data_IF_422714194398
#
_entry.id   IF_422714194398
#
_cell.length_a   1.000
_cell.length_b   1.000
_cell.length_c   1.000
_cell.angle_alpha   90.00
_cell.angle_beta   90.00
_cell.angle_gamma   90.00
#
_symmetry.space_group_name_H-M   'P 1'
#
loop_
_entity.id
_entity.type
_entity.pdbx_description
1 polymer ?
#
# COMPACT_ATOMS: atom_id res chain seq x y z
N UNK A 1 -25.94 -4.53 14.97
CA UNK A 1 -25.48 -4.83 13.86
C UNK A 1 -26.42 -6.00 13.12
N UNK A 2 -27.07 -6.22 12.53
CA UNK A 2 -27.89 -7.42 11.96
C UNK A 2 -27.46 -7.66 10.88
N UNK A 3 -26.66 -9.23 10.90
CA UNK A 3 -25.69 -10.05 10.00
C UNK A 3 -27.00 -10.67 8.77
N UNK A 4 -27.30 -10.33 7.71
CA UNK A 4 -27.95 -11.47 7.05
C UNK A 4 -27.55 -12.25 5.93
N UNK A 5 -27.58 -13.39 6.36
CA UNK A 5 -26.58 -14.61 5.36
C UNK A 5 -27.67 -14.33 4.04
N UNK A 6 -26.52 -14.14 2.87
CA UNK A 6 -27.19 -14.32 1.88
C UNK A 6 -26.79 -15.59 1.05
N UNK A 7 -27.94 -16.72 0.94
CA UNK A 7 -27.77 -17.49 0.35
C UNK A 7 -27.68 -17.69 -0.66
N UNK A 8 -26.85 -18.41 -1.57
CA UNK A 8 -26.72 -19.35 -2.96
C UNK A 8 -26.87 -20.64 -2.90
N UNK A 9 -27.42 -21.19 -3.51
CA UNK A 9 -27.34 -23.10 -3.54
C UNK A 9 -26.99 -23.74 -2.34
N UNK A 10 -27.87 -23.10 -1.10
CA UNK A 10 -27.90 -23.50 0.25
C UNK A 10 -26.35 -23.34 0.84
N UNK A 11 -25.41 -22.91 0.47
CA UNK A 11 -23.90 -22.10 0.47
C UNK A 11 -24.26 -21.01 1.26
N UNK A 12 -23.77 -20.21 2.29
CA UNK A 12 -23.24 -19.26 2.47
C UNK A 12 -22.34 -18.53 1.73
N UNK A 13 -22.83 -17.44 1.21
CA UNK A 13 -22.26 -17.08 -0.59
C UNK A 13 -21.32 -16.11 0.27
N UNK A 14 -21.86 -15.53 1.10
CA UNK A 14 -21.13 -14.04 2.46
C UNK A 14 -22.41 -13.55 3.14
N UNK A 15 -21.50 -12.64 3.91
CA UNK A 15 -22.35 -12.17 5.24
C UNK A 15 -22.39 -10.80 4.80
N UNK A 16 -24.24 -10.12 4.16
CA UNK A 16 -23.36 -8.63 3.89
C UNK A 16 -24.46 -8.01 5.45
N UNK A 17 -23.81 -7.12 5.90
CA UNK A 17 -24.41 -5.99 6.99
C UNK A 17 -25.49 -5.76 5.88
N UNK A 18 -26.68 -5.50 6.75
CA UNK A 18 -28.49 -5.21 6.42
C UNK A 18 -28.63 -4.17 6.40
N UNK A 19 -27.80 -3.23 7.88
CA UNK A 19 -27.93 -2.42 8.05
C UNK A 19 -26.66 -1.39 8.27
N UNK A 20 -26.37 0.35 7.56
CA UNK A 20 -25.48 1.12 7.70
C UNK A 20 -24.98 0.98 9.32
N UNK A 21 -24.05 0.76 9.75
CA UNK A 21 -23.57 0.61 11.22
C UNK A 21 -23.30 2.20 11.07
N UNK A 22 -23.90 2.47 12.98
CA UNK A 22 -23.76 3.83 13.50
C UNK A 22 -22.30 4.13 13.38
N UNK A 23 -21.71 5.29 12.91
CA UNK A 23 -20.24 5.51 13.31
C UNK A 23 -20.22 6.31 14.67
N UNK A 24 -19.22 6.13 15.23
CA UNK A 24 -18.92 7.58 15.94
C UNK A 24 -18.24 8.49 15.44
N UNK A 25 -18.80 9.82 15.93
CA UNK A 25 -18.33 11.16 15.36
C UNK A 25 -17.18 11.17 15.00
N UNK A 26 -15.96 10.80 15.74
CA UNK A 26 -14.06 10.24 15.65
C UNK A 26 -14.30 9.13 14.31
N UNK A 27 -14.47 8.61 14.41
CA UNK A 27 -14.50 7.08 13.15
C UNK A 27 -15.12 7.98 11.80
N UNK A 28 -16.25 8.43 11.84
CA UNK A 28 -16.90 9.43 10.46
C UNK A 28 -15.85 10.45 10.12
N UNK A 29 -15.29 11.04 10.92
CA UNK A 29 -14.52 11.86 10.48
C UNK A 29 -13.18 11.47 9.64
N UNK A 30 -12.48 10.39 10.49
CA UNK A 30 -11.72 9.97 9.95
C UNK A 30 -11.48 9.23 8.88
N UNK A 31 -12.59 8.42 8.57
CA UNK A 31 -13.51 8.20 7.08
C UNK A 31 -13.30 8.69 6.06
N UNK A 32 -13.97 9.99 6.33
CA UNK A 32 -14.41 11.05 5.65
C UNK A 32 -13.05 11.65 4.81
N UNK A 33 -11.87 12.17 5.92
CA UNK A 33 -10.93 13.03 6.11
C UNK A 33 -9.64 11.45 4.69
N UNK A 34 -10.09 10.10 5.16
CA UNK A 34 -9.20 9.25 4.24
C UNK A 34 -9.92 9.35 2.63
N UNK A 35 -11.33 9.06 2.87
CA UNK A 35 -11.95 9.26 1.44
C UNK A 35 -11.25 10.35 0.72
N UNK A 36 -11.50 11.40 1.16
CA UNK A 36 -11.17 12.50 0.72
C UNK A 36 -9.31 13.08 0.07
N UNK A 37 -8.52 12.32 0.35
CA UNK A 37 -7.15 12.13 0.58
C UNK A 37 -7.24 11.62 -0.78
N UNK A 38 -6.33 12.52 -1.42
CA UNK A 38 -5.37 12.13 -3.07
C UNK A 38 -4.72 10.70 -2.57
N UNK A 39 -4.46 9.80 -3.43
CA UNK A 39 -3.59 8.76 -3.81
C UNK A 39 -2.52 9.15 -3.87
N UNK A 40 -1.51 8.58 -3.24
CA UNK A 40 -0.24 9.45 -3.97
C UNK A 40 1.03 7.94 -3.68
N UNK A 41 1.99 7.48 -4.76
CA UNK A 41 2.57 6.45 -4.53
C UNK A 41 4.25 7.08 -3.90
N UNK A 42 4.18 6.46 -3.14
CA UNK A 42 5.57 6.65 -2.33
C UNK A 42 6.76 6.08 -2.95
N UNK A 43 7.84 6.08 -2.85
CA UNK A 43 9.54 5.90 -3.57
C UNK A 43 10.33 5.20 -2.50
N UNK A 44 10.02 5.51 -1.34
CA UNK A 44 10.74 4.83 -0.36
C UNK A 44 10.85 3.50 0.14
N UNK A 45 10.01 2.81 -0.58
CA UNK A 45 10.41 1.20 -0.62
C UNK A 45 11.20 0.59 -1.76
N UNK A 46 10.95 1.82 -2.84
CA UNK A 46 11.64 0.95 -3.98
C UNK A 46 13.02 1.60 -4.02
N UNK A 47 13.49 2.72 -3.20
CA UNK A 47 14.77 3.08 -2.98
C UNK A 47 15.53 2.24 -2.41
N UNK A 48 14.33 1.41 -1.42
CA UNK A 48 15.19 0.69 -0.52
C UNK A 48 15.45 -0.94 -1.46
N UNK A 49 14.67 -1.09 -2.03
CA UNK A 49 14.37 -2.13 -2.86
C UNK A 49 16.13 -2.14 -4.11
N UNK A 50 16.27 -0.90 -4.43
CA UNK A 50 17.03 -1.04 -5.05
C UNK A 50 18.70 -1.07 -4.97
N UNK A 51 18.91 -0.37 -3.68
CA UNK A 51 20.17 -0.33 -3.13
C UNK A 51 20.44 -1.92 -2.58
N UNK A 52 19.61 -2.58 -1.81
CA UNK A 52 19.57 -4.13 -1.11
C UNK A 52 20.02 -4.69 -2.42
N UNK A 53 19.33 -4.70 -3.79
CA UNK A 53 19.63 -5.39 -4.95
C UNK A 53 20.51 -5.38 -5.74
N UNK A 54 21.28 -3.93 -5.28
CA UNK A 54 22.71 -3.44 -5.58
C UNK A 54 23.53 -4.11 -5.35
N UNK A 55 23.68 -4.45 -3.77
CA UNK A 55 24.46 -5.11 -2.88
C UNK A 55 24.22 -6.39 -2.50
N UNK A 56 23.17 -6.66 -3.11
CA UNK A 56 22.70 -8.74 -2.23
C UNK A 56 23.68 -9.22 -2.93
N UNK A 57 24.71 -9.19 -3.89
CA UNK A 57 25.77 -9.77 -4.96
C UNK A 57 25.23 -11.72 -5.08
N UNK A 58 23.92 -11.89 -5.24
CA UNK A 58 23.70 -13.25 -5.41
C UNK A 58 23.20 -14.20 -4.28
N UNK A 59 23.13 -13.30 -2.70
CA UNK A 59 21.96 -14.18 -1.76
C UNK A 59 21.24 -14.81 -2.14
N UNK A 60 20.35 -15.67 -1.52
CA UNK A 60 19.39 -15.93 -1.49
C UNK A 60 17.75 -15.37 -1.82
N UNK A 61 17.35 -15.04 -2.66
CA UNK A 61 16.02 -14.29 -2.91
C UNK A 61 14.96 -13.72 -1.55
N UNK A 62 15.41 -15.18 -0.78
CA UNK A 62 14.33 -14.79 0.66
C UNK A 62 15.37 -13.88 1.87
N UNK A 63 16.27 -14.28 1.53
CA UNK A 63 17.27 -13.17 2.32
C UNK A 63 17.28 -11.60 2.49
N UNK A 64 17.70 -11.54 0.82
CA UNK A 64 17.57 -10.42 -0.17
C UNK A 64 16.15 -9.32 0.21
N UNK A 65 15.22 -10.12 -0.32
CA UNK A 65 13.99 -9.44 0.55
C UNK A 65 13.49 -8.87 2.33
N UNK A 66 14.20 -9.87 3.01
CA UNK A 66 14.15 -9.48 4.29
C UNK A 66 15.19 -8.23 4.75
N UNK A 67 15.99 -8.69 4.60
CA UNK A 67 17.33 -6.89 4.10
C UNK A 67 16.12 -5.69 3.22
N UNK A 68 15.63 -5.81 2.49
CA UNK A 68 14.91 -4.78 2.16
C UNK A 68 13.75 -3.94 2.55
N UNK A 69 13.03 -5.18 3.12
CA UNK A 69 12.09 -5.06 4.38
C UNK A 69 12.99 -4.49 5.54
N UNK A 70 13.86 -4.29 6.13
CA UNK A 70 14.69 -4.12 7.48
C UNK A 70 15.10 -2.74 7.22
N UNK A 71 15.49 -2.28 5.73
CA UNK A 71 15.68 -1.20 5.47
C UNK A 71 14.59 -0.34 4.72
N UNK A 72 13.61 -0.82 4.58
CA UNK A 72 12.61 0.33 4.57
C UNK A 72 12.29 0.77 5.88
N UNK A 73 11.28 -0.45 6.30
CA UNK A 73 11.11 -0.04 8.41
C UNK A 73 12.21 0.92 8.98
N UNK A 74 12.95 0.90 8.88
CA UNK A 74 14.18 1.58 9.75
C UNK A 74 14.29 3.34 9.25
N UNK A 75 14.11 3.17 7.02
CA UNK A 75 14.00 4.72 6.78
C UNK A 75 12.72 4.85 6.14
N UNK A 76 12.00 4.51 6.54
CA UNK A 76 10.70 5.26 5.90
C UNK A 76 10.14 6.26 7.01
N UNK A 77 9.78 7.47 6.25
CA UNK A 77 8.47 8.40 7.09
C UNK A 77 7.85 7.61 7.55
N UNK A 78 7.57 7.87 8.71
CA UNK A 78 6.08 7.41 9.65
C UNK A 78 5.14 8.72 9.63
N UNK A 79 3.77 8.40 8.61
CA UNK A 79 2.83 9.19 8.51
C UNK A 79 1.89 8.78 10.28
N UNK A 80 1.65 9.97 10.95
CA UNK A 80 1.14 10.43 12.41
C UNK A 80 -0.11 11.40 11.95
N UNK A 81 -1.30 10.99 12.65
CA UNK A 81 -2.18 11.89 13.07
C UNK A 81 -2.69 11.54 13.84
N UNK A 82 -3.92 12.07 14.67
CA UNK A 82 -4.87 12.05 15.77
C UNK A 82 -4.90 10.77 15.69
N UNK A 83 -5.02 9.86 15.33
CA UNK A 83 -5.38 8.41 15.31
C UNK A 83 -4.78 7.55 16.26
N UNK A 84 -5.07 7.41 17.70
CA UNK A 84 -4.92 6.03 18.79
C UNK A 84 -4.34 5.23 17.92
N UNK A 85 -4.55 4.57 16.77
CA UNK A 85 -3.77 3.43 15.91
C UNK A 85 -2.78 4.38 14.91
N UNK A 86 -1.66 3.78 15.23
CA UNK A 86 -0.50 4.26 14.05
C UNK A 86 -0.01 2.73 13.76
N UNK A 87 0.59 3.32 12.45
CA UNK A 87 1.28 2.86 11.24
C UNK A 87 0.76 2.62 9.76
N UNK A 88 1.17 2.88 9.19
CA UNK A 88 1.36 3.50 7.48
C UNK A 88 2.08 2.70 6.84
N UNK A 89 1.16 1.86 5.42
CA UNK A 89 1.93 1.55 4.62
C UNK A 89 3.20 2.21 3.71
N UNK A 90 3.27 3.69 3.78
CA UNK A 90 4.28 5.01 3.39
C UNK A 90 3.62 6.34 3.93
N UNK A 91 4.52 6.90 3.26
CA UNK A 91 4.92 8.20 4.36
C UNK A 91 3.31 9.35 4.36
N UNK A 92 2.45 8.65 3.41
CA UNK A 92 1.32 9.92 3.15
C UNK A 92 0.05 8.75 3.57
N UNK A 93 -0.88 9.38 4.05
CA UNK A 93 -2.43 9.38 4.84
C UNK A 93 -2.73 7.96 3.68
N UNK A 94 -2.65 8.42 2.50
CA UNK A 94 -3.21 7.81 1.63
C UNK A 94 -2.62 7.46 0.15
N UNK A 95 -0.73 6.89 1.28
CA UNK A 95 0.23 6.46 0.20
C UNK A 95 0.43 4.84 -0.25
N UNK A 96 0.90 4.68 -1.34
CA UNK A 96 0.78 3.17 -1.92
C UNK A 96 2.47 2.95 -2.36
N UNK A 97 2.72 1.62 -2.23
CA UNK A 97 4.05 1.36 -2.71
C UNK A 97 4.19 0.60 -4.05
N UNK A 98 4.79 1.02 -4.90
CA UNK A 98 5.00 0.23 -5.76
C UNK A 98 5.72 -0.78 -5.41
N UNK A 99 5.29 -2.36 -6.11
CA UNK A 99 6.18 -3.80 -6.33
C UNK A 99 6.72 -4.51 -7.40
N UNK A 100 8.21 -3.95 -7.94
CA UNK A 100 8.40 -4.15 -9.62
C UNK A 100 8.71 -5.38 -9.39
N UNK A 101 9.39 -6.07 -7.93
CA UNK A 101 10.08 -6.59 -7.77
C UNK A 101 9.03 -8.43 -7.63
N UNK A 102 7.68 -8.24 -7.57
CA UNK A 102 6.78 -9.10 -7.30
C UNK A 102 6.24 -9.61 -8.94
N UNK A 103 5.89 -8.40 -9.70
CA UNK A 103 5.41 -8.88 -11.07
C UNK A 103 6.64 -9.21 -11.69
N UNK A 104 6.75 -10.42 -12.56
CA UNK A 104 8.09 -10.76 -13.27
C UNK A 104 7.32 -11.01 -14.91
N UNK A 105 6.30 -10.14 -15.46
CA UNK A 105 5.85 -9.92 -16.80
C UNK A 105 5.50 -8.56 -17.48
N UNK A 106 4.99 -8.26 -18.31
CA UNK A 106 5.03 -7.12 -19.54
C UNK A 106 4.51 -5.85 -18.00
N UNK A 107 3.71 -5.93 -17.40
CA UNK A 107 3.09 -5.17 -16.06
C UNK A 107 4.77 -4.40 -15.81
N UNK A 108 5.85 -4.53 -15.93
CA UNK A 108 6.90 -3.55 -15.96
C UNK A 108 6.80 -2.15 -16.56
N UNK A 109 6.39 -2.35 -17.63
CA UNK A 109 6.16 -1.31 -18.84
C UNK A 109 5.16 -0.35 -18.00
N UNK A 110 3.83 -1.01 -17.04
CA UNK A 110 2.93 -0.21 -16.75
C UNK A 110 3.45 0.59 -15.81
N UNK A 111 4.53 0.37 -15.22
CA UNK A 111 5.19 0.95 -14.02
C UNK A 111 6.00 2.29 -14.57
N UNK A 112 6.43 1.97 -16.05
CA UNK A 112 7.68 3.09 -16.54
C UNK A 112 6.39 3.89 -17.08
N UNK A 113 5.22 3.72 -17.42
CA UNK A 113 4.15 4.19 -18.40
C UNK A 113 2.47 4.55 -17.86
N UNK A 114 2.74 4.23 -16.63
CA UNK A 114 1.48 4.42 -15.44
C UNK A 114 1.86 4.71 -14.08
N UNK A 115 2.71 5.46 -14.43
CA UNK A 115 3.23 6.94 -13.62
C UNK A 115 2.34 8.26 -14.84
N UNK A 116 1.19 8.11 -14.34
CA UNK A 116 0.99 9.46 -15.20
C UNK A 116 1.67 10.25 -15.13
N UNK A 117 1.58 11.15 -15.68
CA UNK A 117 2.23 12.91 -16.00
C UNK A 117 1.96 14.07 -14.03
N UNK A 118 1.32 13.45 -13.56
CA UNK A 118 0.73 13.92 -12.27
C UNK A 118 1.53 13.46 -11.17
N UNK A 119 2.32 12.66 -11.12
CA UNK A 119 3.39 12.39 -10.52
C UNK A 119 4.81 12.72 -11.13
N UNK A 120 4.89 14.31 -10.74
CA UNK A 120 6.21 14.81 -11.56
C UNK A 120 8.26 14.14 -11.62
N UNK A 121 7.89 12.53 -11.00
CA UNK A 121 8.74 12.03 -11.48
C UNK A 121 9.37 11.71 -12.42
N UNK A 122 10.10 12.04 -13.21
CA UNK A 122 10.90 11.40 -14.33
C UNK A 122 11.98 10.78 -13.89
N UNK A 123 12.14 9.20 -13.94
CA UNK A 123 13.29 8.79 -13.71
C UNK A 123 14.16 8.46 -14.55
N UNK A 124 14.95 9.33 -14.84
CA UNK A 124 16.60 9.67 -15.82
C UNK A 124 16.98 8.33 -15.43
N UNK A 125 17.03 7.15 -16.20
CA UNK A 125 17.97 6.28 -16.35
C UNK A 125 19.05 6.57 -17.28
N UNK A 126 19.90 6.90 -16.78
CA UNK A 126 21.65 6.92 -17.61
C UNK A 126 22.60 6.10 -17.67
#
# INVERSE_FOLDING_TARGET
>A
MQTTALRKNDEIASYQITEKPVLTERVERLKESFINTEIKSSTERTRALHEVYKEAGGEPIVITRAKVLDRYLRNMTLYIDENPIVGSLAKDRRGVNPFPDYYSGPHVKIISSAIPAHCGYKLKIG
#
